data_IF_008874299585
#
_entry.id   IF_008874299585
#
_cell.length_a   1.000
_cell.length_b   1.000
_cell.length_c   1.000
_cell.angle_alpha   90.00
_cell.angle_beta   90.00
_cell.angle_gamma   90.00
#
_symmetry.space_group_name_H-M   'P 1'
#
loop_
_entity.id
_entity.type
_entity.pdbx_description
1 polymer ?
#
# COMPACT_ATOMS: atom_id res chain seq x y z
N UNK A 1 5.06 5.37 -8.07
CA UNK A 1 3.31 5.03 -7.87
C UNK A 1 2.76 5.56 -6.60
N UNK A 2 1.56 5.66 -6.87
CA UNK A 2 0.69 6.08 -6.07
C UNK A 2 -0.57 5.61 -5.97
N UNK A 3 -1.40 5.08 -4.51
CA UNK A 3 -2.52 4.70 -4.54
C UNK A 3 -3.23 5.69 -4.52
N UNK A 4 -4.50 5.46 -5.11
CA UNK A 4 -5.97 6.09 -5.07
C UNK A 4 -6.57 6.49 -3.76
N UNK A 5 -7.39 7.48 -3.51
CA UNK A 5 -8.15 7.22 -2.24
C UNK A 5 -8.60 5.89 -2.24
N UNK A 6 -9.68 5.62 -2.88
CA UNK A 6 -10.32 4.07 -3.40
C UNK A 6 -9.17 2.91 -2.51
N UNK A 7 -8.58 2.47 -3.36
CA UNK A 7 -6.90 1.89 -2.82
C UNK A 7 -6.60 1.87 -1.13
N UNK A 8 -6.43 3.38 -1.05
CA UNK A 8 -5.83 3.68 0.13
C UNK A 8 -6.70 3.40 1.53
N UNK A 9 -7.95 3.73 1.26
CA UNK A 9 -9.54 3.39 2.39
C UNK A 9 -9.86 1.76 2.03
N UNK A 10 -9.08 1.12 1.37
CA UNK A 10 -9.65 -0.14 0.99
C UNK A 10 -7.86 -1.03 1.85
N UNK A 11 -7.16 -0.64 1.85
CA UNK A 11 -5.56 -1.30 2.49
C UNK A 11 -6.04 -0.73 4.16
N UNK A 12 -6.40 0.56 4.36
CA UNK A 12 -6.48 0.83 5.64
C UNK A 12 -7.85 0.44 6.61
N UNK A 13 -8.97 -0.17 6.01
CA UNK A 13 -10.02 -1.04 6.36
C UNK A 13 -9.72 -2.35 6.97
N UNK A 14 -8.68 -2.96 6.25
CA UNK A 14 -7.78 -3.96 6.51
C UNK A 14 -7.62 -4.15 8.05
N UNK A 15 -7.19 -3.23 8.59
CA UNK A 15 -6.86 -3.05 9.66
C UNK A 15 -8.04 -3.08 11.03
N UNK A 16 -8.82 -2.61 10.22
CA UNK A 16 -10.58 -2.89 10.73
C UNK A 16 -11.11 -4.52 10.86
N UNK A 17 -10.56 -4.97 10.44
CA UNK A 17 -11.19 -6.43 10.11
C UNK A 17 -11.98 -6.55 8.47
N UNK A 18 -12.24 -5.35 8.27
CA UNK A 18 -12.70 -5.13 6.51
C UNK A 18 -11.46 -5.85 5.46
N UNK A 19 -12.21 -7.29 4.70
CA UNK A 19 -11.55 -7.93 3.70
C UNK A 19 -11.13 -6.82 2.56
N UNK A 20 -10.34 -6.84 2.29
CA UNK A 20 -9.98 -6.13 0.91
C UNK A 20 -10.02 -7.36 -0.71
N UNK A 21 -11.50 -7.43 -0.77
CA UNK A 21 -11.54 -8.14 -1.69
C UNK A 21 -10.72 -8.04 -2.97
N UNK A 22 -10.05 -9.05 -3.81
CA UNK A 22 -9.41 -9.30 -4.69
C UNK A 22 -10.26 -8.62 -5.84
N UNK A 23 -9.14 -7.73 -6.61
CA UNK A 23 -9.74 -7.39 -8.01
C UNK A 23 -9.66 -8.28 -9.61
N UNK A 24 -10.42 -8.94 -10.08
CA UNK A 24 -10.78 -9.70 -10.90
C UNK A 24 -9.64 -9.56 -12.44
N UNK A 25 -9.82 -8.14 -12.34
CA UNK A 25 -9.70 -7.58 -13.92
C UNK A 25 -8.80 -6.43 -13.81
N UNK A 26 -7.60 -6.00 -14.22
CA UNK A 26 -7.35 -4.64 -14.35
C UNK A 26 -6.41 -4.26 -15.60
N UNK A 27 -7.43 -3.30 -15.91
CA UNK A 27 -7.17 -2.24 -17.05
C UNK A 27 -6.12 -0.99 -16.77
N UNK A 28 -5.59 -0.76 -17.81
CA UNK A 28 -4.59 0.24 -18.29
C UNK A 28 -4.90 1.15 -19.16
N UNK A 29 -4.89 2.72 -18.83
CA UNK A 29 -4.60 3.83 -19.61
C UNK A 29 -4.32 4.88 -19.44
N UNK A 30 -3.60 5.12 -20.55
CA UNK A 30 -2.35 6.09 -21.11
C UNK A 30 -3.25 7.76 -20.70
N UNK A 31 -2.34 8.43 -19.96
CA UNK A 31 -2.66 9.62 -19.30
C UNK A 31 -1.49 10.67 -20.28
N UNK A 32 -2.23 12.14 -20.38
CA UNK A 32 -1.30 13.03 -20.67
C UNK A 32 -0.93 13.77 -19.78
N UNK A 33 -1.41 14.13 -18.35
CA UNK A 33 -1.43 14.25 -17.17
C UNK A 33 -1.96 13.90 -15.92
N UNK A 34 -0.62 14.30 -14.90
CA UNK A 34 -1.05 14.07 -13.32
C UNK A 34 -2.80 14.08 -13.07
N UNK A 35 -3.38 12.65 -12.81
CA UNK A 35 -5.00 12.69 -12.62
C UNK A 35 -4.42 13.10 -10.93
N UNK A 36 -5.60 13.71 -10.20
CA UNK A 36 -5.76 13.33 -8.83
C UNK A 36 -6.04 12.03 -8.02
N UNK A 37 -6.21 12.13 -6.94
CA UNK A 37 -5.67 10.91 -6.10
C UNK A 37 -7.19 10.00 -5.81
N UNK A 38 -8.28 11.04 -5.92
CA UNK A 38 -9.66 10.70 -6.12
C UNK A 38 -10.06 10.20 -7.56
N UNK A 39 -9.03 10.23 -8.62
CA UNK A 39 -9.39 9.53 -9.61
C UNK A 39 -9.74 10.66 -10.81
N UNK A 40 -10.43 12.35 -10.45
CA UNK A 40 -10.46 13.57 -10.83
C UNK A 40 -9.03 14.00 -11.54
N UNK A 41 -9.85 14.87 -12.58
CA UNK A 41 -8.43 15.63 -13.76
C UNK A 41 -7.56 14.46 -14.33
N UNK A 42 -8.17 13.37 -14.70
CA UNK A 42 -7.46 12.40 -15.72
C UNK A 42 -7.57 12.68 -16.64
N UNK A 43 -6.53 12.65 -17.69
CA UNK A 43 -7.07 13.11 -18.94
C UNK A 43 -6.42 12.13 -20.03
N UNK A 44 -6.80 10.75 -20.59
CA UNK A 44 -6.88 9.94 -20.99
C UNK A 44 -6.47 10.97 -22.53
N UNK A 45 -6.03 9.86 -23.50
CA UNK A 45 -5.47 10.03 -24.76
C UNK A 45 -7.12 9.42 -25.80
N UNK A 46 -7.23 10.48 -26.84
CA UNK A 46 -8.39 10.03 -27.77
C UNK A 46 -8.07 10.49 -28.88
N UNK A 47 -8.48 8.99 -29.42
CA UNK A 47 -8.51 9.16 -30.77
C UNK A 47 -9.62 7.75 -31.26
N UNK A 48 -9.55 7.39 -32.54
CA UNK A 48 -10.88 6.80 -32.75
C UNK A 48 -10.12 4.91 -32.41
N UNK A 49 -10.79 4.52 -31.76
CA UNK A 49 -10.67 2.65 -31.45
C UNK A 49 -9.85 2.56 -30.30
N UNK A 50 -9.38 4.19 -29.27
CA UNK A 50 -8.61 3.78 -28.00
C UNK A 50 -9.91 3.56 -27.21
N UNK A 51 -9.21 2.81 -26.27
CA UNK A 51 -9.94 2.03 -24.95
C UNK A 51 -8.69 1.80 -23.70
N UNK A 52 -9.13 1.65 -22.35
CA UNK A 52 -8.53 0.65 -21.67
C UNK A 52 -7.86 -0.30 -22.01
N UNK A 53 -7.03 -0.83 -21.84
CA UNK A 53 -6.42 -2.53 -22.10
C UNK A 53 -5.72 -3.48 -21.03
N UNK A 54 -6.30 -4.68 -20.84
CA UNK A 54 -6.57 -5.73 -19.99
C UNK A 54 -4.90 -5.64 -19.56
N UNK A 55 -4.32 -5.13 -18.35
CA UNK A 55 -2.97 -6.02 -18.18
C UNK A 55 -3.02 -6.98 -17.28
N UNK A 56 -2.00 -7.94 -17.10
CA UNK A 56 -1.50 -8.93 -16.31
C UNK A 56 -0.05 -8.29 -15.13
N UNK A 57 0.00 -8.92 -14.26
CA UNK A 57 1.35 -8.68 -13.49
C UNK A 57 2.04 -9.45 -12.79
N UNK A 58 3.53 -9.41 -13.17
CA UNK A 58 4.23 -10.74 -12.60
C UNK A 58 4.07 -10.98 -10.88
N UNK A 59 4.41 -11.82 -10.22
CA UNK A 59 4.49 -12.40 -8.72
C UNK A 59 5.51 -11.09 -8.13
N UNK A 60 4.90 -10.17 -6.81
CA UNK A 60 5.40 -9.44 -6.03
C UNK A 60 6.88 -10.11 -5.93
N UNK A 61 7.86 -8.97 -6.09
CA UNK A 61 9.21 -9.55 -6.11
C UNK A 61 10.03 -7.86 -5.65
N UNK A 62 11.51 -8.31 -5.10
CA UNK A 62 11.97 -7.52 -5.00
C UNK A 62 12.48 -6.69 -5.96
N UNK A 63 12.12 -5.00 -5.88
CA UNK A 63 12.64 -3.97 -6.99
C UNK A 63 13.41 -3.24 -6.15
N UNK A 64 14.14 -2.92 -6.50
CA UNK A 64 15.44 -2.10 -5.78
C UNK A 64 15.19 -1.88 -4.46
N UNK A 65 15.18 -2.91 -3.03
CA UNK A 65 14.56 -2.56 -2.26
C UNK A 65 13.24 -2.49 -2.06
N UNK A 66 12.66 -2.47 -2.58
CA UNK A 66 11.30 -2.28 -2.81
C UNK A 66 10.31 -3.80 -2.95
N UNK A 67 9.23 -3.83 -2.81
CA UNK A 67 7.95 -4.73 -3.33
C UNK A 67 7.63 -4.23 -4.26
N UNK A 68 7.79 -4.67 -5.22
CA UNK A 68 6.67 -4.61 -6.54
C UNK A 68 6.18 -5.38 -7.77
N UNK A 69 5.35 -5.07 -8.58
CA UNK A 69 5.36 -6.22 -9.75
C UNK A 69 5.22 -5.19 -11.19
N UNK A 70 5.93 -6.17 -11.80
CA UNK A 70 5.05 -5.57 -13.66
C UNK A 70 5.00 -6.33 -14.84
N UNK A 71 4.50 -5.60 -15.56
CA UNK A 71 3.46 -6.33 -16.78
C UNK A 71 4.35 -7.52 -16.94
N UNK A 72 3.48 -8.33 -17.35
CA UNK A 72 4.18 -9.78 -17.79
C UNK A 72 4.42 -10.47 -19.21
N UNK A 73 3.08 -9.39 -20.12
CA UNK A 73 2.47 -9.45 -21.41
C UNK A 73 2.86 -8.03 -22.16
N UNK A 74 3.20 -7.73 -23.17
CA UNK A 74 3.02 -6.56 -24.13
C UNK A 74 1.50 -5.70 -24.00
N UNK A 75 1.19 -4.76 -23.77
CA UNK A 75 0.41 -4.17 -24.26
C UNK A 75 0.12 -3.39 -25.50
N UNK A 76 -0.68 -3.44 -26.23
CA UNK A 76 -0.97 -3.13 -27.46
C UNK A 76 -2.08 -2.26 -27.34
N UNK A 77 -2.36 -0.90 -27.85
CA UNK A 77 -3.47 -0.04 -28.67
C UNK A 77 -3.28 -0.29 -29.57
N UNK A 78 -4.64 0.51 -30.37
CA UNK A 78 -5.07 0.49 -31.38
C UNK A 78 -4.16 1.53 -32.12
N UNK A 79 -4.07 1.69 -33.21
CA UNK A 79 -3.53 2.87 -34.19
C UNK A 79 -4.12 4.41 -34.37
N UNK A 80 -3.57 5.16 -34.00
CA UNK A 80 -4.15 6.42 -33.62
C UNK A 80 -4.52 6.91 -34.79
N UNK A 81 -5.70 7.31 -35.36
CA UNK A 81 -6.08 8.23 -36.58
C UNK A 81 -5.68 9.85 -36.62
N UNK A 82 -5.17 10.16 -35.26
CA UNK A 82 -4.99 11.58 -34.92
C UNK A 82 -3.77 11.84 -33.69
N UNK A 83 -3.71 12.90 -33.95
CA UNK A 83 -2.33 13.38 -32.93
C UNK A 83 -3.44 13.45 -31.82
N UNK A 84 -3.10 12.67 -30.31
CA UNK A 84 -3.14 12.73 -29.53
C UNK A 84 -2.41 12.83 -27.86
N UNK A 85 -1.29 13.79 -28.16
CA UNK A 85 -0.81 14.11 -27.84
C UNK A 85 0.65 13.23 -26.80
N UNK A 86 0.97 13.71 -25.77
CA UNK A 86 2.57 12.70 -25.08
C UNK A 86 1.97 11.92 -23.87
N UNK A 87 2.04 10.84 -23.61
CA UNK A 87 1.59 10.39 -22.79
C UNK A 87 2.81 10.09 -21.70
N UNK A 88 2.81 10.98 -20.50
CA UNK A 88 3.44 11.70 -19.45
C UNK A 88 2.83 10.49 -18.20
N UNK A 89 1.83 9.55 -17.65
CA UNK A 89 1.22 9.08 -17.13
C UNK A 89 0.17 7.91 -17.23
N UNK A 90 0.35 7.17 -16.51
CA UNK A 90 -0.59 6.03 -16.38
C UNK A 90 -1.19 6.04 -15.32
N UNK A 91 -2.59 5.05 -15.61
CA UNK A 91 -3.40 4.52 -14.32
C UNK A 91 -4.02 3.23 -14.77
N UNK A 92 -4.34 3.10 -13.36
CA UNK A 92 -4.96 1.48 -13.73
C UNK A 92 -6.47 1.46 -13.06
N UNK A 93 -7.18 0.60 -13.49
CA UNK A 93 -8.70 0.49 -13.25
C UNK A 93 -8.49 -1.13 -13.07
N UNK A 94 -10.38 -0.60 -11.86
CA UNK A 94 -10.71 -2.24 -12.23
C UNK A 94 -12.33 -2.59 -13.00
N UNK A 95 -12.12 -1.43 -14.35
CA UNK A 95 -12.85 -1.81 -15.16
C UNK A 95 -12.89 -1.06 -16.54
N UNK A 96 -12.79 -1.87 -17.80
CA UNK A 96 -12.73 -1.64 -18.88
C UNK A 96 -13.10 0.05 -19.45
N UNK A 97 -14.34 0.61 -18.75
CA UNK A 97 -14.86 1.69 -19.18
C UNK A 97 -15.62 1.49 -17.71
N UNK A 98 -15.57 3.17 -17.27
CA UNK A 98 -16.00 3.85 -15.73
C UNK A 98 -14.92 2.80 -14.77
N UNK A 99 -15.99 2.44 -13.42
CA UNK A 99 -14.79 2.23 -12.65
C UNK A 99 -14.30 2.73 -11.56
N UNK A 100 -13.69 2.40 -10.84
CA UNK A 100 -12.63 2.80 -9.87
C UNK A 100 -11.06 3.19 -10.55
N UNK A 101 -10.62 3.91 -10.36
CA UNK A 101 -8.83 4.02 -10.84
C UNK A 101 -8.23 3.75 -9.59
N UNK A 102 -7.17 2.49 -9.50
CA UNK A 102 -6.62 1.96 -8.46
C UNK A 102 -5.60 2.90 -7.92
N UNK A 103 -4.49 3.14 -8.96
CA UNK A 103 -2.83 3.21 -9.13
C UNK A 103 -2.72 4.20 -10.27
N UNK A 104 -1.75 5.13 -10.17
CA UNK A 104 -1.22 5.59 -11.27
C UNK A 104 0.16 6.02 -10.84
N UNK A 105 0.97 6.25 -12.01
CA UNK A 105 2.33 6.74 -12.05
C UNK A 105 2.81 7.56 -13.50
N UNK A 106 3.99 8.09 -12.96
CA UNK A 106 4.41 8.76 -14.16
C UNK A 106 5.46 7.56 -15.53
N UNK A 107 5.12 7.84 -16.55
CA UNK A 107 6.02 6.60 -17.35
C UNK A 107 7.43 7.21 -16.76
N UNK A 108 8.00 5.76 -16.66
CA UNK A 108 9.51 6.21 -17.15
C UNK A 108 10.30 7.45 -18.41
N UNK A 109 9.34 7.01 -19.20
CA UNK A 109 9.76 7.80 -20.94
C UNK A 109 8.69 7.71 -21.62
N UNK A 110 8.51 9.39 -21.89
CA UNK A 110 7.11 9.72 -22.30
C UNK A 110 6.91 9.44 -24.06
N UNK A 111 5.59 8.92 -24.23
CA UNK A 111 5.25 8.38 -25.44
C UNK A 111 4.63 9.33 -26.21
N UNK A 112 4.92 10.18 -26.95
CA UNK A 112 3.98 10.55 -28.33
C UNK A 112 3.38 9.78 -29.05
N UNK A 113 1.63 10.17 -28.97
CA UNK A 113 0.83 9.60 -30.08
C UNK A 113 0.23 10.71 -30.94
N UNK A 114 1.23 10.40 -31.97
CA UNK A 114 0.37 10.65 -33.40
C UNK A 114 -0.25 9.98 -34.38
N UNK A 115 -1.14 10.50 -35.33
CA UNK A 115 -1.37 9.97 -36.34
C UNK A 115 -0.79 8.51 -37.03
N UNK A 116 -1.16 7.25 -37.06
CA UNK A 116 -0.42 6.37 -37.75
C UNK A 116 0.42 5.75 -36.96
N UNK A 117 0.96 5.85 -35.93
CA UNK A 117 1.42 5.02 -34.37
C UNK A 117 0.26 4.44 -33.49
N UNK A 118 0.69 3.46 -32.91
CA UNK A 118 0.10 2.16 -32.72
C UNK A 118 1.12 2.47 -31.24
N UNK A 119 0.17 2.68 -29.82
CA UNK A 119 0.80 2.71 -28.55
C UNK A 119 1.30 1.48 -28.22
N UNK A 120 2.55 1.18 -27.72
CA UNK A 120 3.03 -0.08 -27.34
C UNK A 120 3.80 0.34 -25.64
N UNK A 121 3.29 -0.48 -24.98
CA UNK A 121 3.87 -0.59 -23.64
C UNK A 121 4.56 -1.80 -23.43
N UNK A 122 5.91 -2.31 -23.26
CA UNK A 122 7.01 -3.27 -23.55
C UNK A 122 6.47 -4.60 -21.67
N UNK A 123 6.78 -5.39 -22.08
CA UNK A 123 7.37 -6.46 -20.77
C UNK A 123 8.07 -5.29 -20.18
N UNK A 124 7.36 -5.76 -18.81
CA UNK A 124 8.34 -4.61 -17.88
C UNK A 124 8.19 -3.04 -17.95
N UNK A 125 8.01 -2.86 -18.78
CA UNK A 125 7.66 -1.01 -18.51
C UNK A 125 6.63 -0.61 -18.23
N UNK A 126 5.49 -1.26 -17.37
CA UNK A 126 4.81 -0.85 -16.11
C UNK A 126 4.91 -1.37 -15.12
N UNK A 127 5.97 -0.96 -14.31
CA UNK A 127 5.76 -0.89 -13.04
C UNK A 127 5.17 -0.66 -11.60
N UNK A 128 5.23 -1.31 -11.09
CA UNK A 128 4.60 -0.62 -9.30
C UNK A 128 4.84 -1.07 -8.54
N UNK A 129 5.44 -0.30 -7.11
CA UNK A 129 6.15 -1.23 -6.08
C UNK A 129 5.82 -0.07 -4.99
N UNK A 130 5.37 -0.57 -3.71
CA UNK A 130 5.08 0.41 -2.62
C UNK A 130 6.33 0.82 -1.77
N UNK A 131 6.56 1.42 -1.49
CA UNK A 131 7.43 2.17 -0.31
C UNK A 131 7.02 2.26 1.02
N UNK A 132 7.53 2.88 2.02
CA UNK A 132 6.78 3.10 3.70
C UNK A 132 7.37 1.89 4.34
N UNK A 133 6.31 2.03 5.48
CA UNK A 133 7.13 1.28 6.56
C UNK A 133 5.93 -0.07 6.80
N UNK A 134 5.23 -0.10 6.09
CA UNK A 134 4.31 -1.72 5.59
C UNK A 134 5.73 -3.27 5.41
N UNK A 135 5.29 -4.31 6.48
CA UNK A 135 6.37 -5.40 6.04
C UNK A 135 6.18 -5.73 4.77
N UNK A 136 7.48 -6.60 4.39
CA UNK A 136 7.71 -7.27 2.62
C UNK A 136 6.47 -7.80 2.32
N UNK A 137 6.35 -8.86 3.73
CA UNK A 137 4.72 -9.90 3.40
C UNK A 137 3.66 -8.42 2.99
N UNK A 138 3.23 -8.05 3.98
CA UNK A 138 2.44 -7.13 3.77
C UNK A 138 1.96 -7.00 2.98
N UNK A 139 3.11 -5.83 1.80
CA UNK A 139 3.41 -5.37 0.60
C UNK A 139 3.13 -6.46 -0.13
N UNK A 140 3.77 -7.35 -0.34
CA UNK A 140 3.11 -8.60 -1.47
C UNK A 140 1.64 -8.53 -1.15
N UNK A 141 1.20 -8.90 0.07
CA UNK A 141 -0.21 -9.33 -0.03
C UNK A 141 -1.35 -8.01 -0.85
N UNK A 142 -0.67 -6.81 -0.03
CA UNK A 142 -0.98 -5.74 -1.07
C UNK A 142 -1.52 -5.84 -2.46
N UNK A 143 -0.04 -6.23 -3.26
CA UNK A 143 -0.09 -6.43 -4.41
C UNK A 143 -0.61 -7.42 -4.95
N UNK A 144 -0.93 -8.74 -4.39
CA UNK A 144 -1.40 -9.89 -4.57
C UNK A 144 -2.95 -9.83 -4.78
N UNK A 145 -3.84 -8.85 -4.25
CA UNK A 145 -5.06 -8.07 -4.05
C UNK A 145 -5.17 -8.17 -6.05
N UNK A 146 -4.22 -7.33 -6.55
CA UNK A 146 -4.37 -7.03 -8.17
C UNK A 146 -3.86 -7.83 -8.82
N UNK A 147 -3.70 -9.14 -8.16
CA UNK A 147 -3.64 -10.79 -8.94
C UNK A 147 -4.72 -11.52 -8.83
N UNK A 148 -6.01 -11.17 -8.20
CA UNK A 148 -6.90 -12.10 -7.80
C UNK A 148 -6.60 -12.54 -6.08
N UNK A 149 -5.85 -12.32 -5.83
CA UNK A 149 -5.85 -12.62 -4.56
C UNK A 149 -6.29 -11.57 -3.11
N UNK A 150 -7.56 -11.82 -2.55
CA UNK A 150 -8.14 -10.85 -1.27
C UNK A 150 -7.15 -10.95 -0.34
N UNK A 151 -7.12 -9.62 0.24
CA UNK A 151 -6.33 -9.21 1.39
C UNK A 151 -7.54 -9.58 2.56
N UNK A 152 -7.09 -10.87 3.61
CA UNK A 152 -8.26 -10.79 4.53
C UNK A 152 -7.90 -9.55 5.88
N UNK A 153 -9.35 -8.90 6.28
CA UNK A 153 -9.21 -7.80 7.22
C UNK A 153 -8.57 -8.78 8.98
N UNK A 154 -8.21 -7.75 9.28
CA UNK A 154 -7.22 -8.66 10.91
C UNK A 154 -7.73 -7.33 11.94
N UNK A 155 -7.30 -7.88 13.42
CA UNK A 155 -7.37 -6.78 14.83
C UNK A 155 -6.15 -7.16 14.34
N UNK A 156 -5.47 -5.66 14.40
CA UNK A 156 -3.76 -5.34 14.81
C UNK A 156 -3.54 -5.03 16.31
N UNK A 157 -2.46 -6.12 16.35
CA UNK A 157 -1.57 -6.02 17.95
C UNK A 157 -0.69 -5.18 18.02
N UNK A 158 -0.50 -4.06 19.05
CA UNK A 158 1.17 -3.10 18.80
C UNK A 158 1.59 -4.12 19.73
N UNK A 159 2.96 -4.09 19.57
CA UNK A 159 4.29 -4.74 20.23
C UNK A 159 5.30 -4.08 20.54
N UNK A 160 6.36 -4.04 21.48
CA UNK A 160 7.53 -3.60 21.18
C UNK A 160 8.78 -4.64 20.76
N UNK A 161 9.67 -3.78 19.92
CA UNK A 161 10.65 -4.44 19.44
C UNK A 161 12.17 -3.92 19.90
N UNK A 162 13.18 -4.57 20.27
CA UNK A 162 14.81 -4.59 20.01
C UNK A 162 15.72 -4.62 18.69
N UNK A 163 15.54 -3.92 17.52
CA UNK A 163 16.34 -4.10 16.31
C UNK A 163 14.58 -4.24 15.32
N UNK A 164 15.16 -3.91 14.25
CA UNK A 164 14.45 -3.77 13.07
C UNK A 164 13.61 -5.41 12.77
N UNK A 165 12.31 -5.50 12.67
CA UNK A 165 11.70 -6.63 12.61
C UNK A 165 12.18 -7.74 11.77
N UNK A 166 12.61 -6.97 10.43
CA UNK A 166 13.06 -7.33 9.33
C UNK A 166 14.66 -7.96 9.08
N UNK A 167 15.39 -7.11 10.06
CA UNK A 167 16.75 -7.43 10.00
C UNK A 167 16.94 -8.28 11.42
N UNK A 168 16.11 -8.79 11.85
CA UNK A 168 17.18 -9.53 12.90
C UNK A 168 16.53 -9.17 14.72
N UNK A 169 15.46 -8.26 15.09
CA UNK A 169 15.61 -7.61 16.06
C UNK A 169 14.37 -8.80 16.57
N UNK A 170 14.67 -8.30 17.52
CA UNK A 170 13.66 -9.52 19.01
C UNK A 170 12.23 -8.67 19.70
N UNK A 171 11.48 -9.50 19.76
CA UNK A 171 10.00 -8.91 20.77
C UNK A 171 10.74 -8.84 21.65
N UNK A 172 10.00 -8.03 22.57
CA UNK A 172 10.19 -7.90 24.07
C UNK A 172 9.38 -9.00 24.35
N UNK A 173 9.51 -9.94 25.30
CA UNK A 173 9.19 -10.73 25.78
C UNK A 173 9.56 -11.12 27.03
N UNK A 174 8.31 -11.43 28.02
CA UNK A 174 8.93 -11.70 29.99
C UNK A 174 7.43 -11.19 30.59
N UNK A 175 7.63 -12.18 31.62
CA UNK A 175 6.66 -11.44 32.81
C UNK A 175 5.44 -11.32 32.37
N UNK A 176 4.62 -10.54 32.26
CA UNK A 176 3.15 -9.99 31.94
C UNK A 176 3.22 -9.31 30.56
N UNK A 177 4.16 -9.10 29.98
CA UNK A 177 4.34 -8.49 28.94
C UNK A 177 3.29 -8.90 27.77
N UNK A 178 2.36 -8.65 26.85
CA UNK A 178 1.80 -9.33 25.61
C UNK A 178 1.68 -8.14 24.74
N UNK A 179 1.64 -8.64 23.51
CA UNK A 179 1.11 -7.59 22.51
C UNK A 179 -0.37 -6.88 22.55
N UNK A 180 -0.60 -5.86 22.39
CA UNK A 180 -1.91 -5.48 22.68
C UNK A 180 -2.89 -4.56 21.40
N UNK A 181 -4.38 -5.02 21.87
CA UNK A 181 -4.88 -4.97 20.70
C UNK A 181 -5.04 -3.11 19.80
N UNK A 182 -5.42 -3.13 19.04
CA UNK A 182 -5.92 -1.30 18.94
C UNK A 182 -6.92 -1.42 17.92
N UNK A 183 -8.00 -0.80 18.64
CA UNK A 183 -8.78 -0.18 17.42
C UNK A 183 -8.56 1.10 16.85
N UNK A 184 -8.85 1.40 15.23
CA UNK A 184 -8.33 2.54 14.62
C UNK A 184 -9.98 3.26 13.92
N UNK A 185 -9.84 4.03 13.57
CA UNK A 185 -10.43 5.13 13.39
C UNK A 185 -11.08 4.70 11.56
N UNK A 186 -12.38 5.16 11.33
CA UNK A 186 -12.50 5.02 9.59
C UNK A 186 -11.38 5.88 9.02
N UNK A 187 -10.81 5.20 7.90
CA UNK A 187 -9.95 6.13 6.50
C UNK A 187 -10.53 7.39 6.68
N UNK A 188 -9.39 8.73 6.77
CA UNK A 188 -10.13 9.48 6.25
C UNK A 188 -8.92 10.67 5.73
N UNK A 189 -8.86 11.49 4.85
CA UNK A 189 -7.88 11.97 4.17
C UNK A 189 -7.10 12.40 4.95
N UNK A 190 -5.58 13.02 4.62
CA UNK A 190 -4.93 14.02 5.58
C UNK A 190 -4.67 14.83 4.79
N UNK A 191 -4.85 16.11 5.28
CA UNK A 191 -4.46 17.41 4.44
C UNK A 191 -3.38 17.29 3.62
N UNK A 192 -1.72 16.35 3.51
CA UNK A 192 -1.40 15.79 2.70
C UNK A 192 -1.77 15.03 1.80
N UNK A 193 -3.09 14.60 1.30
CA UNK A 193 -3.65 14.03 0.77
C UNK A 193 -3.52 12.23 0.98
N UNK A 194 -3.14 11.94 1.62
CA UNK A 194 -2.85 10.67 2.22
C UNK A 194 -4.26 10.21 3.01
N UNK A 195 -4.32 9.02 2.51
CA UNK A 195 -5.45 8.11 3.49
C UNK A 195 -4.51 7.51 4.54
N UNK A 196 -5.53 8.06 5.93
CA UNK A 196 -4.77 7.85 7.51
C UNK A 196 -5.94 7.11 8.10
N UNK A 197 -5.34 6.52 9.18
CA UNK A 197 -6.58 6.12 10.52
C UNK A 197 -5.37 6.28 11.38
N UNK A 198 -6.07 6.12 12.94
CA UNK A 198 -5.58 6.50 13.92
C UNK A 198 -6.19 5.95 15.12
N UNK A 199 -5.67 5.39 16.02
CA UNK A 199 -6.05 4.33 17.21
C UNK A 199 -7.03 5.25 17.93
N UNK A 200 -8.29 4.84 18.06
CA UNK A 200 -9.54 5.34 19.21
C UNK A 200 -9.62 5.25 20.31
N UNK A 201 -8.93 4.28 21.08
CA UNK A 201 -8.35 4.25 22.20
C UNK A 201 -7.10 4.13 22.72
N UNK A 202 -7.15 4.60 23.90
CA UNK A 202 -5.68 4.36 24.36
C UNK A 202 -5.61 3.46 24.18
N UNK A 203 -3.94 2.92 23.79
CA UNK A 203 -3.06 1.59 24.27
C UNK A 203 -2.14 1.60 24.96
N UNK A 204 -2.79 0.46 26.01
CA UNK A 204 -1.47 0.43 27.43
C UNK A 204 -0.83 -0.77 27.71
N UNK A 205 0.59 -0.89 27.49
CA UNK A 205 1.17 -2.28 28.07
C UNK A 205 0.57 -2.16 29.38
N UNK A 206 1.14 -3.69 30.33
CA UNK A 206 1.00 -3.80 31.35
C UNK A 206 2.77 -3.29 32.21
N UNK A 207 1.68 -2.78 33.84
CA UNK A 207 3.28 -2.25 34.31
C UNK A 207 3.95 -3.98 34.17
N UNK A 208 5.23 -3.64 33.78
CA UNK A 208 6.35 -4.77 33.65
C UNK A 208 6.68 -5.39 35.16
N UNK A 209 6.90 -6.62 35.02
CA UNK A 209 7.10 -7.80 36.43
C UNK A 209 8.40 -8.02 36.57
N UNK A 210 9.13 -7.57 35.26
CA UNK A 210 10.26 -8.10 35.01
C UNK A 210 11.33 -7.23 34.40
N UNK A 211 12.70 -6.92 34.40
CA UNK A 211 12.65 -6.18 33.10
C UNK A 211 13.18 -6.75 31.74
N UNK A 212 12.62 -6.20 31.01
CA UNK A 212 11.90 -6.49 29.14
C UNK A 212 13.57 -6.23 28.35
N UNK A 213 14.74 -5.10 29.14
CA UNK A 213 15.40 -4.40 28.20
C UNK A 213 15.27 -3.23 27.65
N UNK A 214 15.58 -3.15 26.35
CA UNK A 214 15.66 -1.66 25.49
C UNK A 214 15.07 -2.14 24.06
N UNK A 215 14.30 -1.09 24.04
CA UNK A 215 12.81 -1.16 22.20
C UNK A 215 13.53 0.20 21.75
N UNK A 216 13.16 0.12 20.86
CA UNK A 216 13.64 1.50 19.71
C UNK A 216 12.42 0.73 18.41
N UNK A 217 11.90 -0.07 18.56
CA UNK A 217 10.58 -0.30 17.33
C UNK A 217 8.96 -0.52 17.94
N UNK A 218 8.19 0.42 17.12
CA UNK A 218 6.61 0.17 17.49
C UNK A 218 6.42 -0.73 16.22
N UNK A 219 6.02 -2.44 16.45
CA UNK A 219 5.28 -3.30 15.63
C UNK A 219 4.03 -3.24 15.83
N UNK A 220 3.62 -3.89 14.55
CA UNK A 220 2.06 -4.15 14.06
C UNK A 220 1.68 -5.70 13.80
N UNK A 221 1.14 -6.53 14.55
CA UNK A 221 1.15 -8.18 14.21
C UNK A 221 -0.39 -7.96 13.83
N UNK A 222 -0.31 -9.23 13.02
CA UNK A 222 -2.49 -9.63 12.63
C UNK A 222 -2.49 -10.36 13.94
N UNK A 223 -2.07 -10.64 14.54
CA UNK A 223 -2.48 -11.72 16.24
C UNK A 223 -1.59 -11.26 17.03
N UNK A 224 -2.59 -11.78 18.59
CA UNK A 224 -2.07 -11.74 19.45
C UNK A 224 -0.56 -12.09 20.16
N UNK A 225 -0.66 -13.58 19.40
CA UNK A 225 0.71 -14.46 19.46
C UNK A 225 0.50 -14.64 18.35
N UNK A 226 2.18 -15.63 17.75
CA UNK A 226 2.87 -15.63 16.30
C UNK A 226 2.15 -14.70 15.37
N UNK A 227 1.03 -15.09 14.17
CA UNK A 227 0.83 -14.49 13.35
C UNK A 227 1.70 -13.23 12.42
N UNK A 228 1.38 -12.35 11.32
CA UNK A 228 2.16 -12.04 10.15
C UNK A 228 2.23 -10.54 11.14
N UNK A 229 3.84 -10.09 10.61
CA UNK A 229 4.26 -8.64 10.60
C UNK A 229 3.48 -7.94 9.61
N UNK A 230 2.98 -6.58 9.93
CA UNK A 230 2.42 -6.02 9.24
C UNK A 230 3.14 -4.84 8.86
N UNK A 231 3.34 -4.14 10.20
CA UNK A 231 4.10 -3.24 9.45
C UNK A 231 4.91 -2.46 10.94
N UNK A 232 6.24 -1.66 11.44
CA UNK A 232 6.82 -1.58 11.82
C UNK A 232 7.32 0.04 11.68
N UNK A 233 7.77 0.93 12.66
CA UNK A 233 8.40 1.90 13.06
C UNK A 233 9.66 2.25 14.07
N UNK A 234 10.39 3.17 13.71
CA UNK A 234 11.52 2.70 14.09
C UNK A 234 11.03 4.77 15.30
N UNK A 235 11.29 4.35 16.35
CA UNK A 235 10.75 5.12 17.08
C UNK A 235 12.62 5.51 17.74
N UNK A 236 12.72 6.56 18.83
CA UNK A 236 13.74 6.50 20.15
C UNK A 236 13.63 4.98 20.70
N UNK A 237 14.98 4.93 21.14
CA UNK A 237 15.52 4.24 21.99
C UNK A 237 14.86 4.59 23.53
N UNK A 238 14.55 3.40 23.82
CA UNK A 238 13.79 3.88 25.71
C UNK A 238 14.28 2.65 26.66
N UNK A 239 14.24 2.17 27.57
CA UNK A 239 13.78 0.85 28.23
C UNK A 239 12.63 0.54 29.22
N UNK A 240 12.42 -0.98 29.30
CA UNK A 240 11.60 -1.49 29.62
C UNK A 240 11.74 -2.16 30.90
N UNK A 241 11.52 -1.72 32.18
CA UNK A 241 11.85 -2.26 33.28
C UNK A 241 10.79 -1.97 34.24
N UNK A 242 11.10 -3.04 35.31
CA UNK A 242 10.14 -3.52 36.19
C UNK A 242 9.72 -2.30 37.19
N UNK A 243 8.22 -1.87 36.79
CA UNK A 243 7.03 -0.72 36.99
C UNK A 243 7.01 0.06 36.10
N UNK A 244 7.63 0.06 34.99
CA UNK A 244 7.73 0.75 33.72
C UNK A 244 6.15 0.41 33.02
N UNK A 245 5.45 1.66 32.44
CA UNK A 245 4.21 1.01 31.82
C UNK A 245 4.48 1.86 30.54
N UNK A 246 4.45 1.38 29.16
CA UNK A 246 4.14 2.06 28.13
C UNK A 246 2.68 2.75 27.65
N UNK A 247 2.63 4.08 27.19
CA UNK A 247 1.00 4.28 26.94
C UNK A 247 1.35 4.81 25.56
N UNK A 248 0.49 4.69 24.58
CA UNK A 248 -0.55 5.20 23.32
C UNK A 248 -1.32 6.23 22.99
N UNK A 249 -1.36 7.48 23.78
CA UNK A 249 -2.72 8.38 23.71
C UNK A 249 -3.92 7.91 22.35
N UNK A 250 -5.31 8.43 22.63
CA UNK A 250 -5.91 8.34 21.47
C UNK A 250 -5.15 9.03 20.33
N UNK A 251 -5.00 8.88 19.13
CA UNK A 251 -4.91 9.36 18.58
C UNK A 251 -3.02 9.41 17.43
N UNK A 252 -2.29 8.88 18.69
CA UNK A 252 -0.70 8.70 18.47
C UNK A 252 -0.37 7.44 17.86
N UNK A 253 -1.22 7.17 17.26
CA UNK A 253 -0.60 5.80 16.55
C UNK A 253 -1.43 5.92 15.46
N UNK A 254 -0.36 6.78 14.53
CA UNK A 254 -1.43 6.71 12.95
C UNK A 254 -0.39 6.01 12.34
N UNK A 255 -1.38 5.32 10.47
CA UNK A 255 -0.68 4.42 10.01
C UNK A 255 -2.12 5.26 8.68
N UNK A 256 -1.01 5.83 7.56
CA UNK A 256 -1.07 6.19 6.20
C UNK A 256 -0.26 5.27 5.43
N UNK A 257 -1.74 5.22 4.41
CA UNK A 257 -1.55 4.59 2.88
C UNK A 257 -1.13 5.51 1.57
N UNK A 258 0.03 5.27 0.95
CA UNK A 258 0.06 6.05 -0.19
C UNK A 258 0.80 5.19 -0.95
#
# INVERSE_FOLDING_TARGET
MYFTNYVENKILNTFKGVTFTSIAKIYLELLTSKPADDGSGASPVSYTGYGRKQITFSTPANMSGNIGFQNVEEVSFAQADADSGTVTWIALYDSESGGNMLLYAPLDTPKVIRAGTAPVLRVGEVKFWITGGFSRSFKTAILNVFRGTSLAGFTPYLTLFNGSPEGGGSELIGGNFARQPITFSTPAQASTGQGQISNTAEVSFPIATVNLGTYNFDVIYDAASAGNLILFNQGTSDSYSVGDMSKYPIGSIVISAN
#
